data_IF_021628961477
#
_entry.id   IF_021628961477
#
_cell.length_a   1.000
_cell.length_b   1.000
_cell.length_c   1.000
_cell.angle_alpha   90.00
_cell.angle_beta   90.00
_cell.angle_gamma   90.00
#
_symmetry.space_group_name_H-M   'P 1'
#
loop_
_entity.id
_entity.type
_entity.pdbx_description
1 polymer ?
#
# COMPACT_ATOMS: atom_id res chain seq x y z
N UNK A 1 -0.85 32.59 25.06
CA UNK A 1 -1.77 32.81 26.35
C UNK A 1 -0.97 33.54 27.75
N UNK A 2 -0.77 34.81 28.25
CA UNK A 2 -0.41 34.90 29.58
C UNK A 2 -2.22 35.53 29.51
N UNK A 3 -2.95 35.04 30.85
CA UNK A 3 -3.79 35.13 31.78
C UNK A 3 -5.12 35.41 30.41
N UNK A 4 -5.02 34.25 29.33
CA UNK A 4 -6.66 34.13 28.96
C UNK A 4 -6.84 35.25 27.53
N UNK A 5 -5.91 36.50 27.57
CA UNK A 5 -6.08 37.26 26.30
C UNK A 5 -5.38 36.91 25.13
N UNK A 6 -6.01 36.95 24.02
CA UNK A 6 -5.64 36.85 22.53
C UNK A 6 -4.24 37.27 22.52
N UNK A 7 -3.59 36.98 21.75
CA UNK A 7 -2.26 37.68 21.52
C UNK A 7 -2.22 37.63 20.01
N UNK A 8 -1.89 39.13 19.40
CA UNK A 8 -1.35 39.65 18.17
C UNK A 8 -0.80 38.84 16.95
N UNK A 9 -1.16 38.05 16.45
CA UNK A 9 -0.21 37.09 15.12
C UNK A 9 -0.01 37.76 14.03
N UNK A 10 0.62 38.05 13.51
CA UNK A 10 1.11 38.53 11.99
C UNK A 10 0.79 37.59 11.16
N UNK A 11 1.14 36.44 11.47
CA UNK A 11 1.12 34.95 10.58
C UNK A 11 0.94 33.67 11.25
N UNK A 12 -0.19 32.89 10.40
CA UNK A 12 -0.35 31.74 11.00
C UNK A 12 0.51 30.66 9.89
N UNK A 13 1.44 29.59 10.53
CA UNK A 13 1.90 28.65 9.61
C UNK A 13 1.50 27.31 10.13
N UNK A 14 0.57 26.88 8.99
CA UNK A 14 0.25 25.41 9.48
C UNK A 14 1.15 23.99 8.89
N UNK A 15 2.26 24.07 10.11
CA UNK A 15 3.03 23.09 9.82
C UNK A 15 2.26 21.45 10.35
N UNK A 16 1.28 21.03 10.75
CA UNK A 16 0.41 20.42 11.16
C UNK A 16 0.58 18.43 10.19
N UNK A 17 1.35 19.25 9.13
CA UNK A 17 1.51 17.74 8.06
C UNK A 17 0.47 17.41 7.11
N UNK A 18 -0.09 16.47 6.53
CA UNK A 18 -0.26 16.51 5.58
C UNK A 18 -1.67 15.17 5.57
N UNK A 19 -2.43 14.80 4.85
CA UNK A 19 -3.65 13.21 4.58
C UNK A 19 -3.39 12.57 3.09
N UNK A 20 -2.92 11.67 3.58
CA UNK A 20 -3.01 10.70 2.07
C UNK A 20 -4.46 10.57 1.53
N UNK A 21 -4.40 10.86 0.18
CA UNK A 21 -5.55 10.77 -0.42
C UNK A 21 -4.92 9.41 -1.32
N UNK A 22 -6.59 8.42 -1.11
CA UNK A 22 -6.49 7.17 -1.90
C UNK A 22 -8.02 7.36 -2.44
N UNK A 23 -8.77 8.47 -2.92
CA UNK A 23 -9.93 8.16 -3.64
C UNK A 23 -9.74 8.19 -4.50
N UNK A 24 -8.85 8.17 -5.30
CA UNK A 24 -8.36 7.26 -7.01
C UNK A 24 -8.62 5.91 -7.01
N UNK A 25 -9.04 5.45 -5.73
CA UNK A 25 -8.49 3.94 -5.78
C UNK A 25 -9.69 3.25 -5.82
N UNK A 26 -10.60 2.90 -6.53
CA UNK A 26 -12.22 2.41 -6.34
C UNK A 26 -12.24 0.64 -5.85
N UNK A 27 -11.65 0.10 -4.88
CA UNK A 27 -11.63 -0.84 -4.13
C UNK A 27 -11.89 -0.74 -2.77
N UNK A 28 -12.84 -1.67 -2.23
CA UNK A 28 -13.20 -1.89 -0.56
C UNK A 28 -11.98 -2.06 0.48
N UNK A 29 -10.57 -1.57 0.22
CA UNK A 29 -9.71 -1.91 0.94
C UNK A 29 -9.39 -0.72 2.29
N UNK A 30 -9.84 0.22 2.22
CA UNK A 30 -9.62 1.24 3.19
C UNK A 30 -10.33 1.05 4.63
N UNK A 31 -9.55 1.09 5.45
CA UNK A 31 -10.17 1.18 6.96
C UNK A 31 -11.39 2.42 7.51
N UNK A 32 -12.00 2.31 8.37
CA UNK A 32 -12.91 3.95 8.76
C UNK A 32 -12.09 4.97 9.01
N UNK A 33 -10.55 4.81 9.59
CA UNK A 33 -9.70 5.89 9.55
C UNK A 33 -9.42 6.45 8.79
N UNK A 34 -9.42 6.08 7.45
CA UNK A 34 -8.83 6.28 5.37
C UNK A 34 -7.60 5.49 5.25
N UNK A 35 -7.04 4.59 6.48
CA UNK A 35 -5.72 4.08 5.44
C UNK A 35 -5.88 2.77 5.16
N UNK A 36 -5.70 2.39 3.98
CA UNK A 36 -5.63 0.55 3.84
C UNK A 36 -5.22 -0.32 4.46
N UNK A 37 -6.06 -1.12 4.67
CA UNK A 37 -5.58 -2.71 5.39
C UNK A 37 -4.68 -3.02 4.51
N UNK A 38 -3.59 -3.50 5.08
CA UNK A 38 -2.18 -3.92 4.47
C UNK A 38 -1.44 -3.96 5.70
N UNK A 39 -0.69 -5.48 5.27
CA UNK A 39 0.85 -5.62 6.30
C UNK A 39 1.85 -5.82 5.52
N UNK A 40 2.95 -4.52 6.07
CA UNK A 40 3.88 -4.45 4.83
C UNK A 40 4.13 -3.76 3.94
N UNK A 41 2.64 -3.55 3.35
CA UNK A 41 2.83 -2.77 2.14
C UNK A 41 1.59 -4.45 1.37
N UNK A 42 1.52 -5.31 1.75
CA UNK A 42 0.50 -6.37 1.02
C UNK A 42 -1.20 -6.19 1.37
N UNK A 43 -1.69 -5.66 0.17
CA UNK A 43 -3.06 -5.80 0.38
C UNK A 43 -4.24 -7.15 0.22
N UNK A 44 -4.34 -7.81 1.46
CA UNK A 44 -4.97 -9.07 1.18
C UNK A 44 -6.41 -9.40 0.72
N UNK A 45 -7.26 -8.05 0.74
CA UNK A 45 -8.54 -7.65 0.77
C UNK A 45 -8.65 -7.31 -1.66
N UNK A 46 -7.27 -6.98 -1.64
CA UNK A 46 -7.57 -7.24 -3.14
C UNK A 46 -5.67 -7.54 -3.84
N UNK A 47 -5.99 -9.12 -4.47
CA UNK A 47 -4.94 -9.31 -4.59
C UNK A 47 -4.12 -8.85 -6.14
N UNK A 48 -2.59 -9.07 -5.80
CA UNK A 48 -2.01 -7.93 -6.95
C UNK A 48 -2.08 -6.40 -6.48
N UNK A 49 -2.93 -5.85 -5.43
CA UNK A 49 -2.37 -4.41 -4.85
C UNK A 49 -1.36 -4.38 -3.94
N UNK A 50 -0.35 -3.45 -3.54
CA UNK A 50 0.55 -3.48 -2.80
C UNK A 50 0.67 -1.97 -2.57
N UNK A 51 1.57 -1.66 -1.38
CA UNK A 51 1.44 -0.10 -0.68
C UNK A 51 2.80 -0.47 -0.72
N UNK A 52 3.67 0.80 -0.96
CA UNK A 52 5.28 1.20 -0.56
C UNK A 52 5.11 2.44 -0.31
N UNK A 53 5.82 3.02 1.16
CA UNK A 53 6.44 3.97 1.46
C UNK A 53 5.19 4.50 2.56
N UNK A 54 4.27 4.11 3.22
CA UNK A 54 3.42 4.13 4.11
C UNK A 54 3.98 4.28 5.72
N UNK A 55 3.77 5.00 6.40
CA UNK A 55 4.26 5.36 7.68
C UNK A 55 4.46 3.95 8.59
N UNK A 56 5.19 3.20 9.39
CA UNK A 56 4.80 1.72 9.89
C UNK A 56 4.70 0.55 9.06
N UNK A 57 4.87 0.59 7.86
CA UNK A 57 5.03 -0.89 7.22
C UNK A 57 5.86 -1.33 7.84
N UNK A 58 6.93 -1.39 8.32
CA UNK A 58 8.34 -1.88 8.83
C UNK A 58 9.07 -1.09 9.66
N UNK A 59 8.82 0.03 9.58
CA UNK A 59 9.01 0.94 10.91
C UNK A 59 8.81 2.53 10.13
N UNK A 60 8.83 3.40 11.22
CA UNK A 60 8.66 4.83 11.18
C UNK A 60 9.66 5.43 9.94
N UNK A 61 10.55 4.51 9.48
CA UNK A 61 11.27 5.26 8.28
C UNK A 61 10.99 4.65 6.95
N UNK A 62 9.79 3.90 7.02
CA UNK A 62 9.58 3.04 5.64
C UNK A 62 8.61 5.13 5.04
N UNK A 63 8.53 5.56 5.32
CA UNK A 63 7.66 6.86 4.91
C UNK A 63 9.21 8.03 4.58
N UNK A 64 10.38 7.98 4.61
CA UNK A 64 11.32 8.70 4.35
C UNK A 64 12.21 7.73 2.74
N UNK A 65 12.75 8.46 2.24
CA UNK A 65 13.63 7.83 0.95
C UNK A 65 15.20 7.05 1.55
N UNK A 66 15.19 7.34 2.73
CA UNK A 66 16.50 6.62 2.95
C UNK A 66 15.68 5.47 3.74
N UNK A 67 14.52 5.08 4.37
CA UNK A 67 14.13 4.01 4.95
C UNK A 67 12.72 3.10 3.83
N UNK A 68 12.51 4.04 3.17
CA UNK A 68 11.77 2.69 1.79
C UNK A 68 12.04 1.37 1.48
N UNK A 69 13.27 1.47 1.01
CA UNK A 69 14.47 0.68 0.13
C UNK A 69 13.88 -0.80 0.75
N UNK A 70 13.45 -1.07 1.90
CA UNK A 70 13.48 -2.44 2.95
C UNK A 70 12.24 -2.69 2.54
N UNK A 71 11.24 -1.61 2.09
CA UNK A 71 9.64 -2.42 2.21
C UNK A 71 9.17 -2.20 1.11
N UNK A 72 10.75 -1.37 -0.26
CA UNK A 72 9.99 -2.03 -1.70
C UNK A 72 10.62 -3.07 -2.20
N UNK A 73 12.08 -3.71 -1.22
CA UNK A 73 12.61 -4.65 -1.38
C UNK A 73 11.34 -6.26 -1.38
N UNK A 74 10.72 -6.05 -0.15
CA UNK A 74 9.95 -6.87 0.26
C UNK A 74 8.50 -6.98 -0.43
N UNK A 75 7.94 -5.97 -1.39
CA UNK A 75 6.96 -5.97 -1.88
C UNK A 75 7.01 -6.41 -3.49
N UNK A 76 8.33 -6.41 -3.61
CA UNK A 76 8.78 -6.66 -5.00
C UNK A 76 9.02 -7.89 -4.66
N UNK A 77 9.39 -8.60 -3.42
CA UNK A 77 9.71 -10.25 -4.05
C UNK A 77 8.26 -11.00 -3.77
N UNK A 78 7.41 -10.35 -2.44
CA UNK A 78 6.30 -11.10 -2.53
C UNK A 78 5.23 -10.46 -3.99
N UNK A 79 5.42 -9.84 -4.90
CA UNK A 79 4.72 -10.00 -5.58
C UNK A 79 5.33 -10.80 -7.16
N UNK A 80 6.56 -10.60 -6.70
CA UNK A 80 7.44 -11.85 -7.81
C UNK A 80 6.97 -13.40 -7.19
N UNK A 81 7.26 -13.51 -6.26
CA UNK A 81 6.32 -14.77 -6.23
C UNK A 81 4.66 -15.29 -6.65
N UNK A 82 4.22 -13.88 -6.33
CA UNK A 82 2.48 -14.10 -6.95
C UNK A 82 2.57 -14.56 -8.03
N UNK A 83 3.35 -13.78 -9.18
CA UNK A 83 3.59 -13.87 -10.65
C UNK A 83 3.96 -15.53 -11.41
N UNK A 84 4.78 -15.74 -10.49
CA UNK A 84 5.65 -16.99 -10.81
C UNK A 84 3.84 -18.09 -10.43
N UNK A 85 3.59 -18.08 -9.62
CA UNK A 85 2.32 -18.93 -8.82
C UNK A 85 0.94 -18.59 -9.99
N UNK A 86 0.73 -17.53 -10.62
CA UNK A 86 -0.05 -17.10 -11.60
C UNK A 86 0.11 -17.99 -12.79
N UNK A 87 1.91 -17.60 -13.08
CA UNK A 87 2.09 -18.17 -14.19
C UNK A 87 1.66 -19.25 -14.69
N UNK A 88 1.87 -20.31 -13.38
CA UNK A 88 2.08 -21.93 -13.41
C UNK A 88 0.70 -22.58 -13.55
N UNK A 89 -0.19 -21.51 -12.82
CA UNK A 89 -1.81 -22.08 -12.33
C UNK A 89 -2.13 -21.85 -14.19
N UNK A 90 -1.67 -20.56 -14.77
CA UNK A 90 -2.08 -20.61 -16.59
C UNK A 90 -1.89 -21.59 -16.90
N UNK A 91 -0.32 -22.24 -17.34
CA UNK A 91 0.02 -23.15 -17.62
C UNK A 91 -0.94 -24.75 -17.73
N UNK A 92 -0.83 -24.97 -16.50
CA UNK A 92 -1.56 -26.38 -16.21
C UNK A 92 -2.94 -26.24 -16.31
N UNK A 93 -3.71 -24.99 -16.79
CA UNK A 93 -5.33 -24.53 -17.06
C UNK A 93 -5.53 -25.08 -18.65
N UNK A 94 -4.07 -24.35 -19.26
CA UNK A 94 -3.86 -24.39 -20.71
C UNK A 94 -3.50 -25.84 -21.16
N UNK A 95 -2.56 -26.54 -20.64
CA UNK A 95 -2.36 -28.03 -20.68
C UNK A 95 -3.53 -29.02 -21.05
N UNK A 96 -4.55 -29.02 -19.85
CA UNK A 96 -5.98 -29.61 -19.49
C UNK A 96 -6.96 -28.98 -20.59
N UNK A 97 -6.88 -28.15 -20.94
CA UNK A 97 -8.16 -27.40 -21.92
C UNK A 97 -7.26 -28.04 -23.07
N UNK A 98 -6.07 -28.09 -23.74
CA UNK A 98 -5.55 -28.71 -24.94
C UNK A 98 -5.61 -30.29 -24.98
N UNK A 99 -5.74 -30.91 -23.90
CA UNK A 99 -6.22 -31.91 -24.24
C UNK A 99 -7.26 -32.74 -24.31
N UNK A 100 -8.64 -31.92 -23.76
CA UNK A 100 -9.61 -32.19 -23.64
C UNK A 100 -9.89 -31.59 -25.12
N UNK A 101 -9.77 -30.99 -25.78
CA UNK A 101 -10.21 -31.04 -26.77
C UNK A 101 -9.38 -31.71 -28.45
N UNK A 102 -8.61 -32.93 -28.13
CA UNK A 102 -8.07 -33.52 -28.78
C UNK A 102 -8.70 -35.09 -28.57
N UNK A 103 -10.16 -35.19 -28.26
CA UNK A 103 -10.56 -36.46 -27.94
C UNK A 103 -11.91 -36.10 -28.52
#
# INVERSE_FOLDING_TARGET
>A
MVNGAPFPVANVIWATGFRQSFDWIDLPILNEDGWPRELRGVVEDAPGLYLCGLSFQYAFSSMLVAGVGRDAAYVASHLSAAMDQATSRRLVTQTEAKTATRT
#
